data_IF_868768027116
#
_entry.id   IF_868768027116
#
_cell.length_a   1.000
_cell.length_b   1.000
_cell.length_c   1.000
_cell.angle_alpha   90.00
_cell.angle_beta   90.00
_cell.angle_gamma   90.00
#
_symmetry.space_group_name_H-M   'P 1'
#
loop_
_entity.id
_entity.type
_entity.pdbx_description
1 polymer ?
#
# COMPACT_ATOMS: atom_id res chain seq x y z
N UNK A 1 -3.48 -8.39 16.50
CA UNK A 1 -2.49 -6.71 16.34
C UNK A 1 -3.73 -6.09 17.38
N UNK A 2 -3.02 -5.50 18.63
CA UNK A 2 -3.95 -4.39 19.31
C UNK A 2 -5.12 -3.98 18.80
N UNK A 3 -5.23 -2.87 17.54
CA UNK A 3 -6.19 -2.80 17.13
C UNK A 3 -7.60 -3.23 16.78
N UNK A 4 -7.09 -4.58 16.21
CA UNK A 4 -8.02 -5.36 15.77
C UNK A 4 -8.71 -5.78 17.70
N UNK A 5 -8.33 -6.06 18.56
CA UNK A 5 -8.80 -6.33 19.80
C UNK A 5 -9.51 -5.03 20.12
N UNK A 6 -8.67 -3.45 20.25
CA UNK A 6 -9.67 -2.59 20.98
C UNK A 6 -10.78 -2.43 20.13
N UNK A 7 -11.21 -2.88 18.95
CA UNK A 7 -12.30 -2.00 17.90
C UNK A 7 -13.02 -3.42 17.65
N UNK A 8 -12.67 -4.55 18.86
CA UNK A 8 -13.72 -5.62 18.01
C UNK A 8 -13.56 -6.30 16.39
N UNK A 9 -12.88 -5.96 16.07
CA UNK A 9 -12.56 -5.96 14.23
C UNK A 9 -11.68 -7.14 14.29
N UNK A 10 -11.98 -7.86 13.09
CA UNK A 10 -11.24 -9.42 12.74
C UNK A 10 -11.29 -10.43 13.77
N UNK A 11 -12.79 -10.93 13.91
CA UNK A 11 -12.37 -11.62 14.94
C UNK A 11 -13.00 -13.11 14.48
N UNK A 12 -13.16 -13.35 13.27
CA UNK A 12 -13.71 -14.33 12.44
C UNK A 12 -12.82 -14.67 11.96
N UNK A 13 -12.60 -16.40 11.89
CA UNK A 13 -11.44 -16.63 11.05
C UNK A 13 -11.55 -16.42 9.35
N UNK A 14 -12.46 -16.00 9.06
CA UNK A 14 -12.23 -15.97 7.29
C UNK A 14 -11.99 -14.26 7.30
N UNK A 15 -12.02 -13.40 8.32
CA UNK A 15 -12.04 -11.69 8.28
C UNK A 15 -10.56 -11.49 8.10
N UNK A 16 -10.10 -10.68 7.06
CA UNK A 16 -8.78 -9.77 6.59
C UNK A 16 -8.45 -9.57 7.74
N UNK A 17 -7.44 -9.42 7.49
CA UNK A 17 -6.38 -8.93 9.30
C UNK A 17 -5.21 -7.71 8.62
N UNK A 18 -4.61 -8.02 7.51
CA UNK A 18 -3.88 -7.71 6.93
C UNK A 18 -3.76 -7.15 5.32
N UNK A 19 -3.62 -6.35 4.80
CA UNK A 19 -3.70 -5.93 3.34
C UNK A 19 -1.45 -6.22 3.08
N UNK A 20 -1.30 -6.43 1.77
CA UNK A 20 -0.26 -6.36 1.20
C UNK A 20 -0.30 -5.86 -0.33
N UNK A 21 -0.14 -5.06 -0.53
CA UNK A 21 0.28 -4.54 -1.63
C UNK A 21 2.12 -4.06 -2.27
N UNK A 22 2.22 -4.07 -3.51
CA UNK A 22 3.31 -4.06 -3.97
C UNK A 22 3.78 -3.50 -4.72
N UNK A 23 4.77 -2.38 -4.95
CA UNK A 23 5.30 -1.59 -5.70
C UNK A 23 5.99 -2.15 -6.61
N UNK A 24 6.03 -2.63 -8.24
CA UNK A 24 7.03 -2.74 -8.84
C UNK A 24 7.56 -2.29 -9.54
N UNK A 25 8.76 -1.64 -9.92
CA UNK A 25 9.19 -1.08 -10.84
C UNK A 25 9.73 -0.55 -12.01
N UNK A 26 10.29 -0.09 -12.95
CA UNK A 26 10.27 -0.75 -14.15
C UNK A 26 11.90 -1.85 -14.30
N UNK A 27 12.71 -2.58 -14.53
CA UNK A 27 13.77 -3.10 -14.28
C UNK A 27 14.81 -1.40 -14.54
N UNK A 28 14.97 -1.17 -15.84
CA UNK A 28 15.38 0.09 -16.72
C UNK A 28 15.60 1.18 -15.50
N UNK A 29 14.59 1.54 -14.64
CA UNK A 29 14.90 3.15 -13.66
C UNK A 29 16.09 3.56 -13.02
N UNK A 30 16.55 2.10 -12.60
CA UNK A 30 17.82 2.33 -11.89
C UNK A 30 18.84 2.89 -12.69
N UNK A 31 19.17 2.08 -14.18
CA UNK A 31 19.98 2.55 -15.01
C UNK A 31 19.73 3.98 -15.51
N UNK A 32 18.41 3.94 -16.04
CA UNK A 32 18.04 5.69 -16.55
C UNK A 32 17.58 6.30 -15.75
N UNK A 33 17.06 6.16 -15.01
CA UNK A 33 16.43 7.41 -14.26
C UNK A 33 17.08 7.50 -13.04
N UNK A 34 17.77 6.87 -12.23
CA UNK A 34 18.45 6.55 -10.87
C UNK A 34 17.70 6.68 -9.85
N UNK A 35 17.21 5.54 -10.10
CA UNK A 35 16.39 5.10 -8.66
C UNK A 35 17.38 3.95 -8.33
N UNK A 36 17.18 4.37 -6.76
CA UNK A 36 17.80 3.85 -5.60
C UNK A 36 16.77 3.05 -5.00
N UNK A 37 17.63 2.41 -4.21
CA UNK A 37 16.59 1.29 -2.61
C UNK A 37 16.09 2.55 -1.73
N UNK A 38 17.00 3.57 -1.37
CA UNK A 38 16.58 5.07 -0.49
C UNK A 38 15.51 5.75 -0.93
N UNK A 39 15.45 5.56 -2.66
CA UNK A 39 14.45 6.52 -3.52
C UNK A 39 13.06 5.70 -3.71
N UNK A 40 13.19 4.26 -3.55
CA UNK A 40 11.83 3.27 -3.90
C UNK A 40 11.34 3.64 -2.21
N UNK A 41 12.43 3.64 -1.06
CA UNK A 41 11.76 3.33 -0.16
C UNK A 41 10.98 4.85 0.48
N UNK A 42 11.50 5.43 0.49
CA UNK A 42 10.99 7.01 0.20
C UNK A 42 9.57 7.47 -0.60
N UNK A 43 9.07 6.99 -1.78
CA UNK A 43 8.41 6.79 -2.51
C UNK A 43 7.49 6.02 -2.19
N UNK A 44 7.70 4.84 -1.46
CA UNK A 44 6.93 3.77 -0.72
C UNK A 44 6.15 4.59 0.47
N UNK A 45 6.86 5.01 1.41
CA UNK A 45 6.63 5.53 2.37
C UNK A 45 5.71 6.12 2.26
N UNK A 46 5.89 7.63 1.14
CA UNK A 46 5.12 8.72 0.82
C UNK A 46 4.00 8.09 0.54
N UNK A 47 3.73 7.20 -0.75
CA UNK A 47 2.49 6.59 -0.81
C UNK A 47 1.33 5.75 0.48
N UNK A 48 1.93 4.96 0.93
CA UNK A 48 1.68 4.34 2.55
C UNK A 48 0.87 5.83 3.15
N UNK A 49 1.34 7.28 3.75
CA UNK A 49 1.09 7.83 4.04
C UNK A 49 0.43 8.68 3.54
N UNK A 50 -0.04 8.70 2.37
CA UNK A 50 -1.26 8.97 1.98
C UNK A 50 -2.35 8.40 1.54
N UNK A 51 -2.33 7.18 1.07
CA UNK A 51 -3.02 6.40 1.02
C UNK A 51 -3.84 5.60 1.90
N UNK A 52 -2.93 5.37 3.11
CA UNK A 52 -3.40 4.41 4.14
C UNK A 52 -3.06 5.11 5.26
N UNK A 53 -3.11 6.51 5.40
CA UNK A 53 -3.42 7.30 6.87
C UNK A 53 -4.16 6.28 7.95
N UNK A 54 -3.25 5.99 9.18
CA UNK A 54 -4.20 5.82 10.41
C UNK A 54 -4.27 4.03 10.45
N UNK A 55 -3.46 3.74 9.48
CA UNK A 55 -3.22 2.15 9.63
C UNK A 55 -1.87 1.68 10.25
N UNK A 56 -1.39 1.00 10.78
CA UNK A 56 -0.29 0.44 11.47
C UNK A 56 0.28 -0.34 10.33
N UNK A 57 1.62 -0.15 9.32
CA UNK A 57 2.18 -0.60 8.28
C UNK A 57 3.45 -0.70 8.35
N UNK A 58 4.25 -1.62 7.47
CA UNK A 58 5.52 -1.76 7.32
C UNK A 58 5.64 -1.77 5.66
N UNK A 59 7.00 -0.61 5.43
CA UNK A 59 7.03 -0.91 4.22
C UNK A 59 8.93 -1.45 3.82
N UNK A 60 8.73 -2.30 3.09
CA UNK A 60 10.12 -2.51 3.03
C UNK A 60 10.29 -2.90 1.54
N UNK A 61 11.51 -2.15 1.14
CA UNK A 61 12.17 -2.46 -0.34
C UNK A 61 13.05 -3.63 -0.24
N UNK A 62 12.79 -4.22 -1.74
CA UNK A 62 13.79 -5.57 -2.29
C UNK A 62 14.31 -4.78 -3.36
N UNK A 63 15.74 -5.65 -3.30
CA UNK A 63 16.50 -5.33 -5.03
C UNK A 63 15.82 -5.86 -5.75
N UNK A 64 15.89 -7.10 -5.78
CA UNK A 64 15.20 -7.76 -6.93
C UNK A 64 13.75 -8.82 -6.45
N UNK A 65 13.39 -8.89 -7.56
CA UNK A 65 12.03 -9.81 -7.19
C UNK A 65 12.44 -11.00 -6.91
N UNK A 66 11.81 -12.02 -6.96
CA UNK A 66 11.73 -13.74 -7.10
C UNK A 66 12.10 -14.24 -7.76
N UNK A 67 12.24 -13.64 -9.59
CA UNK A 67 13.28 -14.37 -10.59
C UNK A 67 14.07 -13.75 -11.21
N UNK A 68 14.73 -12.56 -10.19
CA UNK A 68 16.08 -12.19 -10.32
C UNK A 68 16.28 -11.23 -11.47
N UNK A 69 14.73 -10.43 -11.74
CA UNK A 69 14.83 -9.77 -12.95
C UNK A 69 14.98 -8.43 -12.67
N UNK A 70 15.84 -7.63 -11.86
CA UNK A 70 16.06 -6.41 -11.48
C UNK A 70 15.70 -5.43 -10.88
N UNK A 71 14.29 -6.18 -10.88
CA UNK A 71 12.94 -4.97 -10.92
C UNK A 71 12.94 -5.02 -8.64
N UNK A 72 13.50 -3.50 -8.20
CA UNK A 72 13.14 -2.82 -7.36
C UNK A 72 11.53 -3.29 -6.57
N UNK A 73 11.37 -3.73 -6.11
CA UNK A 73 10.12 -3.78 -5.46
C UNK A 73 9.99 -2.81 -3.97
N UNK A 74 8.63 -2.53 -4.45
CA UNK A 74 8.25 -1.77 -2.36
C UNK A 74 7.51 -2.75 -2.27
N UNK A 75 6.92 -3.88 -0.76
CA UNK A 75 6.07 -4.02 0.13
C UNK A 75 5.37 -3.53 1.02
N UNK A 76 4.45 -3.44 0.98
CA UNK A 76 3.38 -2.45 1.95
C UNK A 76 2.75 -3.45 2.35
N UNK A 77 2.55 -3.27 4.09
CA UNK A 77 1.59 -4.51 4.88
C UNK A 77 1.13 -3.74 5.47
N UNK A 78 -0.22 -3.48 6.14
CA UNK A 78 -0.72 -2.67 6.50
C UNK A 78 -1.84 -4.01 7.23
N UNK A 79 -2.58 -3.34 8.90
CA UNK A 79 -3.33 -3.52 9.56
C UNK A 79 -4.59 -3.25 8.40
N UNK A 80 -5.69 -3.93 8.56
CA UNK A 80 -6.88 -3.87 8.28
C UNK A 80 -7.40 -2.52 8.71
N UNK A 81 -7.65 -2.44 10.39
CA UNK A 81 -8.17 -1.68 11.38
C UNK A 81 -7.29 -0.37 10.93
N UNK A 82 -7.58 0.98 11.04
CA UNK A 82 -7.59 1.97 11.15
C UNK A 82 -7.62 1.97 12.60
N UNK A 83 -6.08 2.87 12.76
CA UNK A 83 -5.88 3.43 14.40
C UNK A 83 -6.24 4.59 14.92
N UNK A 84 -6.41 5.37 13.88
CA UNK A 84 -7.21 6.47 14.17
C UNK A 84 -7.91 7.32 13.31
N UNK A 85 -8.50 8.52 13.92
CA UNK A 85 -9.44 9.15 12.37
C UNK A 85 -8.35 10.07 11.89
N UNK A 86 -8.98 10.14 10.26
CA UNK A 86 -8.14 11.08 9.71
C UNK A 86 -9.18 11.64 8.34
N UNK A 87 -8.58 12.52 7.51
CA UNK A 87 -9.29 12.99 6.60
C UNK A 87 -9.73 12.15 5.55
N UNK A 88 -11.10 12.12 5.03
CA UNK A 88 -11.75 11.01 3.89
C UNK A 88 -11.16 11.33 2.91
N UNK A 89 -10.70 10.30 2.18
CA UNK A 89 -9.87 10.27 0.88
C UNK A 89 -11.22 9.53 -0.17
N UNK A 90 -11.13 10.03 -1.62
CA UNK A 90 -12.04 9.89 -2.68
C UNK A 90 -12.34 8.46 -2.65
N UNK A 91 -11.35 7.46 -2.50
CA UNK A 91 -11.52 5.71 -2.39
C UNK A 91 -12.60 5.58 -1.47
N UNK A 92 -12.57 5.86 -0.26
CA UNK A 92 -13.32 5.87 1.00
C UNK A 92 -14.82 6.02 0.63
N UNK A 93 -15.63 4.36 0.08
CA UNK A 93 -16.79 4.82 -0.55
C UNK A 93 -18.12 5.12 0.79
N UNK A 94 -17.69 4.50 1.66
CA UNK A 94 -18.43 4.08 2.92
C UNK A 94 -18.43 5.86 3.66
N UNK A 95 -19.49 6.33 4.17
CA UNK A 95 -19.59 7.48 4.56
C UNK A 95 -18.44 7.71 5.94
N UNK A 96 -18.41 6.61 6.61
CA UNK A 96 -17.38 6.84 7.94
C UNK A 96 -15.95 6.12 7.74
N UNK A 97 -15.39 5.82 6.36
CA UNK A 97 -14.57 5.08 6.26
C UNK A 97 -13.14 6.09 6.84
N UNK A 98 -13.32 7.02 6.71
CA UNK A 98 -12.17 7.57 7.64
C UNK A 98 -12.29 7.89 9.23
N UNK A 99 -12.93 7.10 10.04
CA UNK A 99 -12.96 6.60 11.23
C UNK A 99 -12.28 6.12 11.79
N UNK A 100 -12.10 6.14 12.99
CA UNK A 100 -11.15 4.84 13.69
C UNK A 100 -11.91 4.04 13.92
N UNK A 101 -11.04 2.82 13.73
CA UNK A 101 -11.42 1.58 14.17
C UNK A 101 -12.74 0.74 12.81
N UNK A 102 -12.45 1.94 11.70
CA UNK A 102 -13.09 1.57 10.48
C UNK A 102 -12.24 0.80 9.44
N UNK A 103 -11.93 -0.35 8.33
CA UNK A 103 -11.26 -1.58 7.87
C UNK A 103 -11.36 -1.03 6.84
N UNK A 104 -9.96 -0.79 6.14
CA UNK A 104 -9.53 -0.79 4.73
C UNK A 104 -10.40 -1.81 3.79
N UNK A 105 -10.92 -1.00 2.80
CA UNK A 105 -11.51 -1.95 1.85
C UNK A 105 -11.02 -2.17 0.36
N UNK A 106 -10.39 -3.09 -0.09
CA UNK A 106 -9.83 -3.25 -1.40
C UNK A 106 -11.14 -3.64 -2.62
N UNK A 107 -11.78 -2.44 -2.90
CA UNK A 107 -12.90 -2.64 -3.61
C UNK A 107 -12.09 -2.32 -5.34
N UNK A 108 -12.88 -2.59 -6.75
CA UNK A 108 -12.41 -1.96 -7.53
C UNK A 108 -12.14 -0.86 -8.11
N UNK A 109 -13.03 -0.14 -7.47
CA UNK A 109 -13.09 1.60 -7.31
C UNK A 109 -11.50 1.97 -6.57
N UNK A 110 -11.27 1.16 -5.57
CA UNK A 110 -10.06 1.46 -4.36
C UNK A 110 -8.95 0.76 -5.30
N UNK A 111 -8.80 -0.07 -5.91
CA UNK A 111 -7.61 -0.30 -6.62
C UNK A 111 -7.51 0.47 -7.74
N UNK A 112 -8.41 1.27 -8.63
CA UNK A 112 -7.90 2.00 -9.70
C UNK A 112 -7.63 3.26 -8.91
N UNK A 113 -8.02 3.63 -7.71
CA UNK A 113 -7.61 4.99 -7.14
C UNK A 113 -5.86 4.74 -7.07
N UNK A 114 -5.75 3.82 -6.71
CA UNK A 114 -4.62 3.45 -5.80
C UNK A 114 -3.35 3.26 -7.01
N UNK A 115 -3.50 2.66 -8.46
CA UNK A 115 -2.61 2.35 -9.44
C UNK A 115 -2.72 4.11 -10.22
N UNK A 116 -3.86 5.04 -10.11
CA UNK A 116 -3.39 6.34 -10.95
C UNK A 116 -2.47 7.14 -9.49
N UNK A 117 -2.85 6.89 -8.18
CA UNK A 117 -1.82 7.34 -7.18
C UNK A 117 -0.38 7.22 -7.42
N UNK A 118 -0.20 5.70 -7.62
CA UNK A 118 0.94 5.23 -7.86
C UNK A 118 2.07 5.85 -9.17
N UNK A 119 0.99 6.12 -10.05
CA UNK A 119 1.45 6.32 -11.57
C UNK A 119 1.94 7.76 -11.56
N UNK A 120 0.92 8.82 -11.06
CA UNK A 120 1.11 10.06 -11.01
C UNK A 120 2.56 10.11 -9.57
N UNK A 121 2.53 9.80 -8.69
CA UNK A 121 3.51 8.90 -7.98
C UNK A 121 5.30 9.08 -8.28
N UNK A 122 5.49 8.40 -9.62
CA UNK A 122 6.12 8.22 -10.03
C UNK A 122 6.33 8.64 -11.61
N UNK A 123 5.40 9.44 -12.26
CA UNK A 123 5.81 10.42 -13.57
C UNK A 123 6.68 11.64 -12.62
N UNK A 124 5.99 12.02 -11.50
CA UNK A 124 6.75 13.16 -10.45
C UNK A 124 8.19 12.88 -10.36
N UNK A 125 8.73 11.68 -10.21
CA UNK A 125 9.85 11.29 -9.62
C UNK A 125 10.53 11.25 -10.99
N UNK A 126 10.16 11.12 -12.11
CA UNK A 126 10.92 10.87 -13.74
C UNK A 126 11.14 9.43 -13.84
N UNK A 127 10.35 8.40 -13.52
CA UNK A 127 10.16 7.13 -13.20
C UNK A 127 9.50 6.26 -14.68
N UNK A 128 9.86 5.47 -15.10
CA UNK A 128 9.03 4.87 -16.13
C UNK A 128 7.47 4.61 -15.32
N UNK A 129 7.00 3.86 -15.93
CA UNK A 129 5.43 3.38 -15.75
C UNK A 129 5.78 2.13 -15.18
N UNK A 130 4.76 1.75 -13.82
CA UNK A 130 4.83 0.97 -13.07
C UNK A 130 3.37 0.33 -12.95
N UNK A 131 3.62 -0.95 -12.11
CA UNK A 131 2.74 -1.94 -11.64
C UNK A 131 2.38 -1.63 -10.11
N UNK A 132 1.20 -1.73 -9.94
CA UNK A 132 0.81 -1.81 -8.38
C UNK A 132 0.24 -2.92 -8.34
N UNK A 133 0.67 -4.50 -7.33
CA UNK A 133 0.13 -5.81 -7.58
C UNK A 133 -0.58 -5.67 -6.26
N UNK A 134 -1.75 -6.10 -6.09
CA UNK A 134 -2.38 -6.49 -4.26
C UNK A 134 -2.09 -7.63 -4.55
N UNK A 135 -1.42 -7.70 -3.76
CA UNK A 135 -0.85 -9.19 -3.06
C UNK A 135 -1.76 -10.13 -2.11
N UNK A 136 -1.12 -10.91 -1.52
CA UNK A 136 -1.91 -11.89 -0.60
C UNK A 136 -2.59 -11.17 0.47
N UNK A 137 -3.79 -11.60 0.91
CA UNK A 137 -5.15 -10.87 1.88
C UNK A 137 -4.36 -11.70 3.18
N UNK A 138 -4.21 -11.53 3.66
CA UNK A 138 -4.05 -12.62 5.10
C UNK A 138 -5.69 -12.98 5.42
N UNK A 139 -6.04 -14.40 5.97
CA UNK A 139 -7.25 -14.34 5.94
C UNK A 139 -7.16 -15.47 7.08
N UNK A 140 -7.65 -15.45 8.66
CA UNK A 140 -7.64 -16.56 9.86
C UNK A 140 -8.93 -16.81 9.95
#
# INVERSE_FOLDING_TARGET
MLANRKYGKNTQHGDIKSHQYIISFDPRDAADNGLTMEKAQALGLNFCKENFPGHPAIVCTHPDGHNHSGSIHVHIVFGSVRTREVERKPYMQKPLDWREGMKHSSTAQTMRHLRVEVMELCEGAGLYQIDLLNGSKERR
#
